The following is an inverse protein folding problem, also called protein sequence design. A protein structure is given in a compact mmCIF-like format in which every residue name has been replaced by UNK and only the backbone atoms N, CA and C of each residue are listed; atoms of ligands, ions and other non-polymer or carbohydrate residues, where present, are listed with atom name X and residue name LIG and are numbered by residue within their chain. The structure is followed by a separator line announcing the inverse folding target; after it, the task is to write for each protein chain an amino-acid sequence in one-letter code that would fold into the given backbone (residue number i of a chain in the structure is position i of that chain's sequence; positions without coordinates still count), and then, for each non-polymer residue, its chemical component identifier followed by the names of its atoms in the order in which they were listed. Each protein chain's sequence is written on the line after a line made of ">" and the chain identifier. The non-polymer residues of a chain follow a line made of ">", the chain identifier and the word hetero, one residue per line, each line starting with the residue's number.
data_IF_903119537489
#
_entry.id   IF_903119537489
#
_cell.length_a   1.000
_cell.length_b   1.000
_cell.length_c   1.000
_cell.angle_alpha   90.00
_cell.angle_beta   90.00
_cell.angle_gamma   90.00
#
_symmetry.space_group_name_H-M   'P 1'
#
loop_
_entity.id
_entity.type
_entity.pdbx_description
1 polymer ?
#
# COMPACT_ATOMS: atom_id res chain seq x y z
N UNK A 1 -7.97 12.23 -15.68
CA UNK A 1 -6.63 11.35 -15.02
C UNK A 1 -5.67 10.97 -15.92
N UNK A 2 -4.30 12.02 -15.36
CA UNK A 2 -3.56 12.40 -15.39
C UNK A 2 -2.86 10.53 -15.90
N UNK A 3 -2.26 10.18 -16.84
CA UNK A 3 -1.29 9.19 -16.49
C UNK A 3 0.19 9.68 -16.29
N UNK A 4 0.24 8.88 -14.95
CA UNK A 4 2.19 9.21 -14.62
C UNK A 4 2.92 8.65 -15.84
N UNK A 5 3.66 9.91 -16.47
CA UNK A 5 4.64 9.46 -17.76
C UNK A 5 5.23 8.94 -17.76
N UNK A 6 5.45 7.59 -16.54
CA UNK A 6 6.79 7.07 -16.67
C UNK A 6 5.97 5.67 -16.95
N UNK A 7 6.37 4.51 -17.43
CA UNK A 7 5.93 3.42 -17.91
C UNK A 7 5.73 2.38 -16.45
N UNK A 8 4.90 1.43 -16.28
CA UNK A 8 4.51 1.10 -15.10
C UNK A 8 5.55 -0.22 -15.06
N UNK A 9 6.32 -0.43 -13.77
CA UNK A 9 7.06 -0.96 -13.53
C UNK A 9 6.64 -2.74 -13.01
N UNK A 10 7.21 -3.39 -13.60
CA UNK A 10 6.86 -4.71 -13.38
C UNK A 10 8.37 -6.13 -12.53
N UNK A 11 7.76 -6.65 -12.03
CA UNK A 11 8.92 -7.57 -11.35
C UNK A 11 8.56 -9.41 -11.92
N UNK A 12 9.01 -9.85 -12.23
CA UNK A 12 8.43 -10.91 -12.97
C UNK A 12 8.98 -12.23 -12.01
N UNK A 13 8.17 -12.90 -11.45
CA UNK A 13 8.55 -14.29 -10.53
C UNK A 13 8.30 -15.76 -11.41
N UNK A 14 8.92 -16.29 -11.82
CA UNK A 14 8.44 -17.53 -12.67
C UNK A 14 10.03 -18.33 -12.84
N UNK A 15 9.57 -19.94 -12.44
CA UNK A 15 10.87 -20.65 -12.28
C UNK A 15 11.00 -21.18 -13.68
N UNK A 16 10.12 -21.45 -14.69
CA UNK A 16 9.92 -21.90 -15.92
C UNK A 16 10.78 -20.75 -16.61
N UNK A 17 12.31 -20.56 -17.33
CA UNK A 17 12.31 -19.91 -17.74
C UNK A 17 11.98 -19.50 -19.66
N UNK A 18 11.34 -20.28 -20.18
CA UNK A 18 10.84 -20.04 -21.28
C UNK A 18 9.70 -19.05 -20.97
N UNK A 19 8.74 -19.57 -19.95
CA UNK A 19 7.36 -18.61 -19.78
C UNK A 19 8.06 -17.22 -18.96
N UNK A 20 8.91 -17.19 -18.68
CA UNK A 20 9.41 -16.30 -17.63
C UNK A 20 9.79 -14.67 -18.76
N UNK A 21 10.28 -15.89 -20.19
CA UNK A 21 10.57 -15.07 -21.50
C UNK A 21 9.61 -14.56 -22.06
N UNK A 22 8.67 -15.24 -22.38
CA UNK A 22 7.58 -15.17 -22.70
C UNK A 22 6.57 -14.11 -22.39
N UNK A 23 6.51 -13.90 -21.19
CA UNK A 23 5.91 -12.79 -20.42
C UNK A 23 6.93 -11.58 -20.38
N UNK A 24 7.87 -11.60 -20.14
CA UNK A 24 9.18 -10.07 -20.42
C UNK A 24 8.97 -9.60 -22.00
N UNK A 25 8.61 -10.80 -23.26
CA UNK A 25 8.44 -9.80 -23.97
C UNK A 25 7.00 -9.53 -24.17
N UNK A 26 5.73 -10.38 -24.09
CA UNK A 26 4.41 -9.56 -24.03
C UNK A 26 4.48 -8.07 -23.45
N UNK A 27 5.05 -8.03 -21.99
CA UNK A 27 5.16 -7.07 -21.35
C UNK A 27 5.99 -5.62 -21.71
N UNK A 28 6.97 -6.32 -22.42
CA UNK A 28 7.80 -4.99 -23.21
C UNK A 28 7.47 -4.29 -24.18
N UNK A 29 6.15 -4.83 -25.30
CA UNK A 29 5.95 -5.08 -26.37
C UNK A 29 4.53 -4.28 -26.04
N UNK A 30 4.16 -4.39 -24.81
CA UNK A 30 2.91 -3.54 -24.84
C UNK A 30 3.55 -2.23 -24.05
N UNK A 31 4.58 -1.97 -23.33
CA UNK A 31 5.26 -0.52 -22.97
C UNK A 31 5.33 -0.60 -21.21
N UNK A 32 5.34 -1.90 -20.84
CA UNK A 32 5.84 -2.11 -19.70
C UNK A 32 7.27 -2.19 -19.47
N UNK A 33 7.87 -1.79 -17.88
CA UNK A 33 9.21 -1.80 -17.93
C UNK A 33 9.52 -2.70 -16.80
N UNK A 34 9.93 -4.08 -17.52
CA UNK A 34 10.32 -5.29 -16.72
C UNK A 34 11.47 -4.85 -15.78
N UNK A 35 11.71 -4.49 -15.12
CA UNK A 35 12.73 -3.80 -13.64
C UNK A 35 13.39 -5.12 -12.99
N UNK A 36 12.76 -6.33 -12.84
CA UNK A 36 13.46 -7.38 -12.25
C UNK A 36 12.89 -8.64 -12.93
N UNK A 37 13.69 -9.92 -12.63
CA UNK A 37 12.91 -10.74 -12.72
C UNK A 37 13.69 -12.25 -11.92
N UNK A 38 13.42 -13.01 -11.46
CA UNK A 38 13.50 -14.24 -11.09
C UNK A 38 12.70 -15.33 -11.12
N UNK A 39 13.50 -16.71 -10.74
CA UNK A 39 12.71 -17.75 -10.86
C UNK A 39 12.54 -18.54 -9.38
N UNK A 40 12.61 -17.63 -8.17
CA UNK A 40 11.97 -18.33 -6.63
C UNK A 40 11.07 -16.85 -6.34
N UNK A 41 11.05 -17.47 -5.20
CA UNK A 41 9.76 -16.71 -4.61
C UNK A 41 10.23 -15.49 -3.25
N UNK A 42 11.38 -16.55 -2.43
CA UNK A 42 12.10 -15.46 -1.85
C UNK A 42 12.52 -14.13 -2.37
N UNK A 43 13.33 -14.13 -3.64
CA UNK A 43 14.56 -13.60 -4.54
C UNK A 43 13.17 -12.37 -5.06
N UNK A 44 11.90 -13.09 -5.34
CA UNK A 44 10.76 -12.25 -5.62
C UNK A 44 10.70 -11.19 -4.33
N UNK A 45 10.52 -11.68 -3.36
CA UNK A 45 9.99 -10.46 -1.86
C UNK A 45 11.21 -9.28 -1.67
N UNK A 46 12.01 -10.03 -1.90
CA UNK A 46 13.56 -8.96 -1.88
C UNK A 46 13.57 -8.24 -2.97
N UNK A 47 13.50 -8.08 -4.50
CA UNK A 47 13.41 -7.81 -5.22
C UNK A 47 12.45 -6.47 -5.52
N UNK A 48 11.10 -6.99 -4.81
CA UNK A 48 9.57 -5.98 -4.72
C UNK A 48 10.33 -5.18 -3.55
N UNK A 49 10.94 -5.03 -2.47
CA UNK A 49 10.93 -4.48 -1.64
C UNK A 49 11.99 -2.85 -1.72
N UNK A 50 13.37 -4.22 -2.63
CA UNK A 50 14.59 -2.92 -3.41
C UNK A 50 13.79 -2.00 -4.50
N UNK A 51 13.41 -2.77 -5.46
CA UNK A 51 13.18 -2.55 -6.44
C UNK A 51 11.58 -1.15 -6.56
N UNK A 52 10.85 -1.25 -5.43
CA UNK A 52 9.06 -0.64 -5.27
C UNK A 52 8.66 -0.81 -6.93
N UNK A 53 8.18 -1.98 -7.70
CA UNK A 53 7.76 -2.19 -8.89
C UNK A 53 6.12 -1.71 -8.65
N UNK A 54 5.22 -1.33 -9.82
CA UNK A 54 4.11 -1.24 -9.77
C UNK A 54 3.02 -2.27 -9.09
N UNK A 55 3.58 -3.54 -10.05
CA UNK A 55 3.36 -4.84 -9.89
C UNK A 55 3.99 -6.30 -10.35
N UNK A 56 3.92 -6.63 -9.45
CA UNK A 56 4.39 -8.20 -9.45
C UNK A 56 3.79 -9.40 -10.00
N UNK A 57 4.11 -10.29 -10.89
CA UNK A 57 3.85 -11.17 -11.65
C UNK A 57 4.09 -12.69 -11.37
N UNK A 58 3.66 -13.32 -10.03
CA UNK A 58 4.13 -14.58 -9.61
C UNK A 58 3.26 -15.87 -9.78
N UNK A 59 4.16 -16.81 -10.10
CA UNK A 59 3.56 -18.38 -10.28
C UNK A 59 3.15 -18.68 -8.85
N UNK A 60 2.42 -19.87 -8.40
CA UNK A 60 2.57 -20.70 -7.70
C UNK A 60 3.71 -21.15 -7.09
N UNK A 61 4.19 -21.83 -7.99
CA UNK A 61 4.81 -22.85 -7.71
C UNK A 61 6.37 -22.71 -7.97
N UNK A 62 7.46 -22.25 -7.06
CA UNK A 62 8.48 -21.35 -7.27
C UNK A 62 9.35 -22.56 -5.78
N UNK A 63 10.52 -22.41 -6.26
CA UNK A 63 11.76 -23.24 -5.57
C UNK A 63 11.94 -22.15 -4.28
N UNK A 64 12.59 -22.63 -3.34
CA UNK A 64 12.42 -21.47 -2.50
C UNK A 64 10.99 -21.12 -1.35
N UNK A 65 10.93 -19.55 -1.20
CA UNK A 65 9.48 -19.61 -1.31
C UNK A 65 8.02 -19.59 -2.19
N UNK A 66 6.91 -20.15 -2.03
CA UNK A 66 6.09 -20.64 -2.73
C UNK A 66 5.60 -18.87 -3.22
N UNK A 67 4.39 -18.82 -4.29
CA UNK A 67 4.04 -17.75 -4.59
C UNK A 67 3.71 -17.23 -3.79
N UNK A 68 2.46 -18.37 -2.90
CA UNK A 68 0.98 -17.88 -2.41
C UNK A 68 1.83 -17.22 -0.92
N UNK A 69 2.56 -17.98 -0.63
CA UNK A 69 3.66 -17.06 0.65
C UNK A 69 4.20 -15.97 0.14
N UNK A 70 4.76 -16.29 -1.17
CA UNK A 70 5.38 -14.64 -1.22
C UNK A 70 4.46 -13.46 -1.53
N UNK A 71 3.27 -14.09 -2.34
CA UNK A 71 1.88 -13.07 -2.21
C UNK A 71 1.98 -12.16 -0.84
N UNK A 72 1.43 -12.90 0.04
CA UNK A 72 1.42 -12.78 1.30
C UNK A 72 1.89 -11.58 2.30
N UNK A 73 3.25 -11.90 1.92
CA UNK A 73 4.41 -10.98 2.62
C UNK A 73 4.64 -9.28 1.14
N UNK A 74 4.03 -9.97 0.04
CA UNK A 74 3.99 -8.55 -0.75
C UNK A 74 3.08 -7.62 -0.41
N UNK A 75 1.84 -8.09 -0.39
CA UNK A 75 0.02 -7.92 -0.40
C UNK A 75 0.46 -6.95 1.24
N UNK A 76 0.28 -7.94 1.78
CA UNK A 76 0.84 -7.55 3.61
C UNK A 76 1.51 -6.41 3.73
N UNK A 77 2.56 -6.15 3.05
CA UNK A 77 3.33 -4.93 3.39
C UNK A 77 2.81 -3.86 2.16
N UNK A 78 2.16 -3.62 1.57
CA UNK A 78 1.58 -3.44 0.34
C UNK A 78 2.62 -2.68 -1.26
N UNK A 79 3.42 -3.80 -0.95
CA UNK A 79 4.57 -3.44 -1.59
C UNK A 79 3.87 -2.91 -3.35
N UNK A 80 3.54 -3.61 -3.75
CA UNK A 80 3.04 -4.19 -5.17
C UNK A 80 1.43 -4.71 -5.56
N UNK A 81 1.18 -4.25 -6.42
CA UNK A 81 0.12 -5.39 -7.12
C UNK A 81 0.28 -6.11 -6.90
N UNK A 82 -0.52 -7.24 -7.08
CA UNK A 82 -0.33 -8.50 -6.83
C UNK A 82 -1.15 -9.40 -8.08
N UNK A 83 -0.48 -10.19 -9.68
CA UNK A 83 -0.84 -10.48 -10.53
C UNK A 83 -0.60 -12.41 -10.14
N UNK A 84 -1.14 -13.36 -9.67
CA UNK A 84 -1.05 -14.85 -9.66
C UNK A 84 -1.06 -15.52 -11.12
N UNK A 85 0.17 -15.63 -11.95
CA UNK A 85 -0.05 -16.74 -13.38
C UNK A 85 0.34 -18.20 -13.27
N UNK A 86 -0.39 -19.27 -13.17
CA UNK A 86 -0.34 -20.52 -12.83
C UNK A 86 -1.01 -21.77 -13.62
N UNK A 87 -0.37 -22.77 -13.45
CA UNK A 87 -0.87 -24.06 -14.66
C UNK A 87 -2.30 -24.28 -14.04
N UNK A 88 -2.48 -23.63 -12.96
CA UNK A 88 -3.68 -24.36 -11.81
C UNK A 88 -4.95 -23.72 -11.92
N UNK A 89 -6.25 -24.21 -12.32
CA UNK A 89 -7.29 -23.56 -12.40
C UNK A 89 -8.15 -23.97 -11.38
N UNK A 90 -7.79 -24.87 -10.25
CA UNK A 90 -8.70 -25.22 -9.34
C UNK A 90 -9.63 -24.40 -8.30
N UNK A 91 -10.48 -24.27 -7.93
CA UNK A 91 -11.19 -23.18 -6.97
C UNK A 91 -10.35 -22.46 -6.07
N UNK A 92 -9.97 -23.76 -5.09
CA UNK A 92 -9.70 -23.70 -4.07
C UNK A 92 -7.88 -22.91 -3.89
N UNK A 93 -7.19 -23.56 -5.07
CA UNK A 93 -6.12 -22.13 -5.20
C UNK A 93 -6.31 -20.98 -5.94
N UNK A 94 -7.44 -20.44 -6.60
CA UNK A 94 -8.11 -19.62 -6.79
C UNK A 94 -8.02 -18.49 -5.51
N UNK A 95 -9.21 -19.56 -4.46
CA UNK A 95 -9.51 -18.56 -2.98
C UNK A 95 -8.36 -18.85 -2.58
N UNK A 96 -6.95 -19.46 -2.37
CA UNK A 96 -5.76 -19.04 -1.38
C UNK A 96 -5.16 -18.00 -2.41
N UNK A 97 -5.08 -17.94 -3.41
CA UNK A 97 -4.50 -16.83 -4.21
C UNK A 97 -4.95 -15.06 -3.43
N UNK A 98 -6.55 -15.17 -3.86
CA UNK A 98 -7.01 -14.24 -3.20
C UNK A 98 -6.90 -13.84 -1.90
N UNK A 99 -7.17 -14.70 -0.46
CA UNK A 99 -7.04 -14.53 0.50
C UNK A 99 -5.21 -14.46 1.11
N UNK A 100 -4.18 -14.61 -0.16
CA UNK A 100 -2.91 -14.26 -0.16
C UNK A 100 -2.83 -12.70 -0.17
N UNK A 101 -4.20 -12.14 -0.70
CA UNK A 101 -4.09 -10.65 -1.49
C UNK A 101 -3.52 -10.73 -2.61
N UNK A 102 -4.03 -11.36 -3.54
CA UNK A 102 -3.63 -11.03 -5.33
C UNK A 102 -4.98 -10.37 -5.57
N UNK A 103 -4.70 -9.37 -6.52
CA UNK A 103 -5.51 -8.71 -6.96
C UNK A 103 -5.78 -9.36 -8.40
N UNK A 104 -5.31 -10.05 -9.29
CA UNK A 104 -5.49 -10.84 -10.37
C UNK A 104 -5.00 -12.18 -10.53
N UNK A 105 -6.05 -13.03 -11.36
CA UNK A 105 -5.66 -14.68 -11.19
C UNK A 105 -5.22 -14.67 -12.85
N UNK A 106 -4.22 -15.43 -13.39
CA UNK A 106 -4.24 -16.17 -14.86
C UNK A 106 -4.03 -17.32 -14.63
N UNK A 107 -4.69 -18.00 -15.47
CA UNK A 107 -4.18 -19.41 -15.69
C UNK A 107 -3.61 -19.89 -17.43
N UNK A 108 -2.29 -20.26 -16.94
CA UNK A 108 -1.45 -21.05 -18.24
C UNK A 108 -2.24 -21.95 -18.89
N UNK A 109 -2.34 -22.35 -20.53
CA UNK A 109 -1.65 -20.94 -21.08
C UNK A 109 -2.24 -19.92 -21.60
N UNK A 110 -1.71 -18.62 -21.85
CA UNK A 110 -2.62 -17.12 -21.87
C UNK A 110 -2.18 -16.68 -22.87
N UNK A 111 -2.75 -15.63 -23.79
CA UNK A 111 -2.12 -14.91 -24.54
C UNK A 111 -2.37 -13.12 -23.89
N UNK A 112 -1.08 -12.20 -24.97
CA UNK A 112 -1.49 -11.22 -24.53
C UNK A 112 -3.28 -10.27 -24.26
N UNK A 113 -4.18 -10.46 -25.02
CA UNK A 113 -5.07 -10.31 -24.72
C UNK A 113 -5.92 -10.70 -23.16
N UNK A 114 -5.46 -11.59 -22.83
CA UNK A 114 -5.76 -12.20 -21.31
C UNK A 114 -5.20 -11.55 -20.32
N UNK A 115 -3.84 -11.34 -20.31
CA UNK A 115 -2.53 -10.85 -19.90
C UNK A 115 -2.77 -9.58 -19.57
N UNK A 116 -2.68 -8.41 -20.78
CA UNK A 116 -3.07 -7.01 -20.49
C UNK A 116 -4.61 -6.71 -19.55
N UNK A 117 -5.53 -7.08 -19.80
CA UNK A 117 -6.72 -6.96 -18.83
C UNK A 117 -6.47 -7.10 -17.35
N UNK A 118 -6.17 -8.68 -17.15
CA UNK A 118 -5.65 -8.66 -15.79
C UNK A 118 -4.91 -7.90 -14.97
N UNK A 119 -3.56 -7.15 -15.59
CA UNK A 119 -2.82 -6.27 -15.12
C UNK A 119 -4.01 -5.17 -14.77
N UNK A 120 -4.46 -4.70 -15.71
CA UNK A 120 -5.07 -3.71 -15.53
C UNK A 120 -6.21 -3.52 -14.01
N UNK A 121 -6.78 -4.75 -14.80
CA UNK A 121 -7.77 -4.95 -13.07
C UNK A 121 -7.03 -5.39 -12.24
N UNK A 122 -5.73 -5.80 -12.05
CA UNK A 122 -4.46 -5.73 -10.89
C UNK A 122 -3.96 -4.32 -9.92
N UNK A 123 -4.13 -3.43 -11.37
CA UNK A 123 -3.30 -2.11 -10.95
C UNK A 123 -4.59 -1.31 -10.46
N UNK A 124 -5.72 -1.25 -11.23
CA UNK A 124 -6.78 -0.58 -10.54
C UNK A 124 -7.19 -0.86 -8.95
N UNK A 125 -7.31 -1.77 -8.77
CA UNK A 125 -7.48 -2.41 -7.69
C UNK A 125 -6.52 -1.92 -6.41
N UNK A 126 -4.92 -2.17 -6.79
CA UNK A 126 -4.15 -1.77 -5.51
C UNK A 126 -4.37 -0.22 -5.52
N UNK A 127 -4.58 0.63 -6.53
CA UNK A 127 -4.67 2.10 -6.30
C UNK A 127 -6.04 2.21 -5.18
N UNK A 128 -6.99 1.61 -5.96
CA UNK A 128 -8.22 1.16 -5.05
C UNK A 128 -8.16 1.30 -3.50
N UNK A 129 -7.60 0.68 -3.39
CA UNK A 129 -7.17 -0.01 -2.34
C UNK A 129 -6.55 0.89 -1.49
N UNK A 130 -4.83 1.14 -1.82
CA UNK A 130 -4.18 2.11 -0.97
C UNK A 130 -4.82 3.80 -1.12
N UNK A 131 -5.66 4.03 -1.96
CA UNK A 131 -6.58 5.40 -1.71
C UNK A 131 -7.26 5.54 -0.44
N UNK A 132 -8.19 3.89 -0.09
CA UNK A 132 -9.20 3.88 0.73
C UNK A 132 -8.33 3.78 2.29
N UNK A 133 -7.20 3.53 2.15
CA UNK A 133 -6.28 2.89 3.51
C UNK A 133 -5.82 4.34 4.20
N UNK A 134 -5.13 4.94 2.92
CA UNK A 134 -4.75 6.79 3.40
C UNK A 134 -6.29 7.58 3.87
N UNK A 135 -7.37 7.46 3.26
CA UNK A 135 -8.38 7.74 3.81
C UNK A 135 -8.68 7.40 5.20
N UNK A 136 -8.74 6.26 5.39
CA UNK A 136 -8.83 5.56 6.80
C UNK A 136 -7.72 6.07 7.56
N UNK A 137 -6.31 5.85 7.17
CA UNK A 137 -5.07 7.20 8.02
C UNK A 137 -5.68 8.40 8.56
N UNK A 138 -5.59 8.93 7.55
CA UNK A 138 -6.38 10.74 7.76
C UNK A 138 -7.55 10.39 8.40
N UNK A 139 -8.95 9.61 8.26
CA UNK A 139 -10.04 10.17 9.29
C UNK A 139 -9.65 9.95 10.49
N UNK A 140 -8.43 8.75 10.92
CA UNK A 140 -8.21 8.27 12.42
C UNK A 140 -6.86 9.09 12.96
N UNK A 141 -6.29 10.33 12.34
CA UNK A 141 -5.21 10.98 12.49
C UNK A 141 -6.07 12.46 12.92
N UNK A 142 -7.42 12.63 12.81
CA UNK A 142 -8.21 13.64 12.50
C UNK A 142 -9.03 13.38 14.08
N UNK A 143 -9.58 12.12 14.25
CA UNK A 143 -10.40 12.01 15.48
C UNK A 143 -9.27 11.72 16.18
N UNK A 144 -7.75 11.05 16.24
CA UNK A 144 -7.47 11.39 17.46
C UNK A 144 -6.55 12.78 18.09
N UNK A 145 -6.05 13.48 17.19
CA UNK A 145 -5.79 15.15 16.74
C UNK A 145 -7.54 15.94 17.65
N UNK A 146 -8.57 15.92 17.54
CA UNK A 146 -9.60 16.00 18.31
C UNK A 146 -9.84 15.91 19.72
N UNK A 147 -9.35 14.40 20.06
CA UNK A 147 -9.32 13.95 21.48
C UNK A 147 -8.44 14.57 22.29
N UNK A 148 -7.36 14.69 21.48
CA UNK A 148 -5.82 15.64 22.16
C UNK A 148 -6.42 16.73 22.62
N UNK A 149 -6.68 17.62 21.59
CA UNK A 149 -7.31 18.72 21.75
C UNK A 149 -8.27 18.90 23.10
N UNK A 150 -9.82 18.09 22.87
CA UNK A 150 -10.61 17.93 23.72
C UNK A 150 -9.88 18.17 25.65
N UNK A 151 -9.14 17.23 25.16
CA UNK A 151 -8.13 17.01 26.74
C UNK A 151 -7.50 17.85 27.53
N UNK A 152 -7.03 18.90 26.17
CA UNK A 152 -6.32 19.96 26.53
C UNK A 152 -7.18 21.28 26.99
N UNK A 153 -7.94 21.06 26.09
CA UNK A 153 -9.49 22.39 26.30
C UNK A 153 -9.62 22.05 28.07
N UNK A 154 -10.08 20.66 28.11
CA UNK A 154 -10.49 20.50 29.67
C UNK A 154 -9.69 20.63 30.54
N UNK A 155 -8.07 20.17 30.99
CA UNK A 155 -7.15 21.03 31.71
C UNK A 155 -7.02 22.32 31.60
N UNK A 156 -6.93 22.85 30.29
CA UNK A 156 -6.47 24.31 31.01
C UNK A 156 -8.00 24.77 31.37
N UNK A 157 -9.10 24.61 31.25
CA UNK A 157 -10.21 25.01 32.23
C UNK A 157 -10.20 24.30 33.64
N UNK A 158 -10.39 23.32 33.63
CA UNK A 158 -9.97 22.61 35.32
C UNK A 158 -8.69 23.20 36.15
N UNK A 159 -7.16 23.58 35.61
CA UNK A 159 -6.44 23.79 36.59
C UNK A 159 -6.12 25.69 36.22
N UNK A 160 -6.88 26.22 35.02
CA UNK A 160 -6.43 27.83 35.00
C UNK A 160 -7.98 28.60 35.13
N UNK A 161 -8.86 27.83 35.52
CA UNK A 161 -10.34 28.17 35.11
C UNK A 161 -10.82 29.18 34.06
N UNK A 162 -10.25 28.71 32.81
CA UNK A 162 -10.58 29.66 31.16
C UNK A 162 -11.94 28.25 30.99
N UNK A 163 -12.81 29.24 30.12
CA UNK A 163 -13.87 29.32 29.58
C UNK A 163 -13.56 28.04 28.39
N UNK A 164 -14.44 27.35 27.72
CA UNK A 164 -14.36 26.74 26.44
C UNK A 164 -13.65 26.93 25.21
N UNK A 165 -14.20 28.46 25.20
CA UNK A 165 -13.68 29.27 24.18
C UNK A 165 -12.10 29.93 24.71
N UNK A 166 -12.14 30.51 25.28
CA UNK A 166 -10.23 31.07 25.43
C UNK A 166 -9.60 29.61 25.64
N UNK A 167 -10.02 28.99 26.17
CA UNK A 167 -9.10 27.25 26.06
C UNK A 167 -8.73 26.93 24.48
N UNK A 168 -9.90 27.16 23.97
CA UNK A 168 -9.24 26.87 22.17
C UNK A 168 -8.95 28.16 21.62
N UNK A 169 -8.94 29.41 22.11
CA UNK A 169 -8.49 30.42 21.27
C UNK A 169 -7.01 30.44 21.49
N UNK A 170 -6.56 30.24 23.16
CA UNK A 170 -5.55 29.89 23.56
C UNK A 170 -4.58 28.63 22.61
N UNK A 171 -5.10 27.66 22.38
CA UNK A 171 -4.62 26.65 21.46
C UNK A 171 -4.16 27.09 20.17
N UNK A 172 -5.34 27.78 19.67
CA UNK A 172 -5.18 28.36 18.52
C UNK A 172 -3.75 29.45 18.38
N UNK A 173 -3.49 30.45 19.18
CA UNK A 173 -2.73 31.21 18.90
C UNK A 173 -1.67 30.97 19.51
N UNK A 174 -1.28 29.92 20.28
CA UNK A 174 -0.18 29.20 20.13
C UNK A 174 0.37 28.37 19.02
N UNK A 175 -0.85 27.84 18.50
CA UNK A 175 0.04 26.75 17.32
C UNK A 175 0.50 27.94 15.65
N UNK A 176 -0.44 29.71 15.89
CA UNK A 176 -0.12 29.83 14.86
C UNK A 176 1.12 30.49 15.14
N UNK A 177 1.68 30.76 16.34
CA UNK A 177 3.24 31.54 17.04
C UNK A 177 3.90 30.74 16.89
N UNK A 178 4.40 29.70 17.38
CA UNK A 178 5.04 28.45 16.83
C UNK A 178 5.03 27.68 15.53
N UNK A 179 3.63 28.06 14.81
CA UNK A 179 3.95 27.23 12.87
C UNK A 179 3.56 26.29 13.20
N UNK A 180 2.85 25.34 14.51
CA UNK A 180 3.05 23.99 14.57
C UNK A 180 1.41 23.88 13.97
N UNK A 181 1.02 22.61 14.50
CA UNK A 181 -0.47 22.02 14.05
C UNK A 181 -1.20 22.30 16.12
N UNK A 182 -2.68 22.29 15.49
CA UNK A 182 -3.09 22.27 17.07
C UNK A 182 -3.20 21.45 18.49
N UNK A 183 -2.93 19.87 17.68
CA UNK A 183 -2.82 18.93 18.32
C UNK A 183 -1.45 18.88 18.87
N UNK A 184 -0.80 19.80 18.17
CA UNK A 184 0.95 19.46 19.04
C UNK A 184 0.57 20.58 20.26
N UNK A 185 0.36 21.88 19.99
CA UNK A 185 0.07 22.42 21.69
C UNK A 185 -0.33 22.21 21.98
N UNK A 186 -1.39 21.14 21.94
CA UNK A 186 -2.40 20.45 23.01
C UNK A 186 -1.69 19.41 23.39
N UNK A 187 -0.32 18.48 22.70
CA UNK A 187 0.09 17.68 23.41
C UNK A 187 1.20 18.52 24.64
N UNK A 188 1.32 19.41 24.34
CA UNK A 188 2.29 19.93 25.37
C UNK A 188 1.74 20.81 26.51
N UNK A 189 0.34 21.18 26.26
CA UNK A 189 -0.36 21.23 27.69
C UNK A 189 -0.85 20.16 28.09
N UNK A 190 -0.82 19.04 27.80
CA UNK A 190 -1.11 17.77 28.67
C UNK A 190 0.10 17.47 29.12
N UNK A 191 1.02 17.90 28.65
CA UNK A 191 2.60 16.95 28.91
C UNK A 191 2.94 18.31 30.47
N UNK A 192 2.33 19.47 30.48
CA UNK A 192 2.51 20.60 31.36
C UNK A 192 3.55 21.79 31.01
N UNK A 193 4.21 21.32 29.42
CA UNK A 193 5.58 22.07 29.20
C UNK A 193 4.97 23.43 28.48
N UNK A 194 3.35 23.59 28.47
CA UNK A 194 3.09 24.85 27.90
C UNK A 194 1.85 25.05 28.78
N UNK A 195 1.57 26.35 29.71
CA UNK A 195 0.73 26.92 30.49
C UNK A 195 0.10 28.38 29.99
N UNK A 196 -0.88 28.73 30.19
CA UNK A 196 -1.36 30.60 29.86
C UNK A 196 0.05 31.46 30.58
#
# INVERSE_FOLDING_TARGET
>A
MSADPRPTRVVIAEDEAIIRLDLKELLQEDGYDVVGETGRGDEAVELVRDLRPDLVILDIKMPGLDGLSAAREIAGDRLAAVLMVTAFSQRELVEQARDAGALAYLVKPFQKSDLIPAIEVALGRFAELTALERDLEDLQARLDARKVIDRAKGRLMDEHGMTEQDAWRFLQQQAMTNRVRNDEIARRVIDGELTP
#
